data_IF_576463275197
#
_entry.id   IF_576463275197
#
_cell.length_a   1.000
_cell.length_b   1.000
_cell.length_c   1.000
_cell.angle_alpha   90.00
_cell.angle_beta   90.00
_cell.angle_gamma   90.00
#
_symmetry.space_group_name_H-M   'P 1'
#
loop_
_entity.id
_entity.type
_entity.pdbx_description
1 polymer ?
#
# COMPACT_ATOMS: atom_id res chain seq x y z
N UNK A 1 -64.19 -30.13 11.70
CA UNK A 1 -65.78 -29.72 10.83
C UNK A 1 -64.94 -28.63 9.77
N UNK A 2 -64.50 -28.72 8.85
CA UNK A 2 -65.33 -28.58 7.59
C UNK A 2 -66.74 -27.73 7.74
N UNK A 3 -66.63 -26.54 6.74
CA UNK A 3 -67.58 -26.19 6.17
C UNK A 3 -67.02 -25.89 4.78
N UNK A 4 -67.48 -26.81 4.09
CA UNK A 4 -67.51 -26.39 2.28
C UNK A 4 -68.89 -25.79 1.94
N UNK A 5 -68.65 -24.38 1.01
CA UNK A 5 -70.16 -24.29 -0.31
C UNK A 5 -69.27 -24.23 -1.45
N UNK A 6 -69.90 -25.10 -2.13
CA UNK A 6 -70.08 -24.71 -3.59
C UNK A 6 -70.80 -23.56 -3.68
N UNK A 7 -70.88 -23.25 -5.37
CA UNK A 7 -70.77 -23.44 -6.69
C UNK A 7 -71.32 -22.13 -7.94
N UNK A 8 -70.12 -22.25 -8.76
CA UNK A 8 -71.10 -21.99 -9.96
C UNK A 8 -69.74 -22.12 -10.88
N UNK A 9 -69.46 -23.16 -11.96
CA UNK A 9 -68.88 -22.51 -13.25
C UNK A 9 -69.52 -22.04 -14.04
N UNK A 10 -68.75 -21.34 -15.34
CA UNK A 10 -69.60 -20.68 -16.47
C UNK A 10 -68.25 -20.87 -17.55
N UNK A 11 -68.50 -21.57 -18.69
CA UNK A 11 -67.43 -21.66 -19.66
C UNK A 11 -67.40 -19.84 -20.37
N UNK A 12 -66.73 -19.89 -20.69
CA UNK A 12 -66.23 -19.20 -22.17
C UNK A 12 -65.02 -19.33 -22.93
N UNK A 13 -65.55 -19.63 -24.34
CA UNK A 13 -64.15 -20.07 -25.19
C UNK A 13 -63.02 -19.06 -25.76
N UNK A 14 -62.28 -19.18 -26.20
CA UNK A 14 -61.31 -18.26 -26.88
C UNK A 14 -61.98 -17.44 -28.22
N UNK A 15 -61.76 -16.47 -28.48
CA UNK A 15 -61.74 -15.83 -29.71
C UNK A 15 -60.41 -15.15 -29.91
N UNK A 16 -59.19 -15.30 -30.25
CA UNK A 16 -57.87 -15.19 -30.60
C UNK A 16 -58.17 -13.71 -31.18
N UNK A 17 -57.85 -12.55 -30.89
CA UNK A 17 -57.33 -11.31 -31.59
C UNK A 17 -55.67 -10.73 -31.45
N UNK A 18 -55.35 -11.23 -32.57
CA UNK A 18 -53.63 -10.94 -33.14
C UNK A 18 -53.83 -9.53 -32.33
N UNK A 19 -53.47 -8.99 -31.40
CA UNK A 19 -53.23 -6.92 -31.48
C UNK A 19 -51.52 -7.51 -31.57
N UNK A 20 -50.94 -7.02 -32.52
CA UNK A 20 -49.24 -6.84 -32.39
C UNK A 20 -49.06 -5.60 -31.82
N UNK A 21 -48.71 -6.23 -30.48
CA UNK A 21 -47.77 -5.74 -29.50
C UNK A 21 -46.18 -5.57 -30.24
N UNK A 22 -45.94 -3.84 -30.40
CA UNK A 22 -44.75 -3.19 -31.04
C UNK A 22 -43.68 -3.57 -30.00
N UNK A 23 -42.72 -4.62 -29.52
CA UNK A 23 -41.56 -4.28 -28.89
C UNK A 23 -40.82 -3.34 -28.68
N UNK A 24 -41.21 -2.74 -27.35
CA UNK A 24 -40.64 -1.10 -26.84
C UNK A 24 -38.64 -2.29 -26.55
N UNK A 25 -37.84 -1.22 -27.62
CA UNK A 25 -36.70 -1.90 -27.74
C UNK A 25 -36.54 -0.58 -26.19
N UNK A 26 -36.02 -1.18 -25.01
CA UNK A 26 -36.21 -0.33 -23.74
C UNK A 26 -34.18 -0.77 -24.04
N UNK A 27 -33.47 0.05 -24.59
CA UNK A 27 -32.26 0.40 -24.72
C UNK A 27 -31.41 1.34 -24.13
N UNK A 28 -31.88 1.16 -22.99
CA UNK A 28 -30.91 2.26 -21.81
C UNK A 28 -30.70 1.14 -20.71
N UNK A 29 -29.66 0.00 -20.95
CA UNK A 29 -29.13 -0.31 -20.22
C UNK A 29 -27.85 1.20 -20.20
N UNK A 30 -27.85 1.49 -18.68
CA UNK A 30 -26.57 2.37 -18.56
C UNK A 30 -25.58 1.58 -18.79
N UNK A 31 -24.92 2.84 -19.67
CA UNK A 31 -23.52 1.63 -20.16
C UNK A 31 -22.65 1.32 -18.78
N UNK A 32 -22.19 -0.59 -18.49
CA UNK A 32 -21.33 0.00 -17.42
C UNK A 32 -19.92 1.01 -17.26
N UNK A 33 -20.02 1.95 -15.85
CA UNK A 33 -18.84 2.53 -15.83
C UNK A 33 -18.03 2.08 -16.34
N UNK A 34 -17.27 2.91 -17.55
CA UNK A 34 -16.08 2.80 -18.46
C UNK A 34 -14.74 2.90 -17.04
N UNK A 35 -14.52 1.60 -16.51
CA UNK A 35 -13.12 1.95 -15.98
C UNK A 35 -11.85 2.30 -16.60
N UNK A 36 -11.73 3.34 -16.44
CA UNK A 36 -10.90 4.05 -16.50
C UNK A 36 -9.45 3.20 -17.07
N UNK A 37 -9.33 3.32 -18.34
CA UNK A 37 -8.20 2.40 -19.44
C UNK A 37 -6.87 2.76 -18.27
N UNK A 38 -6.35 2.22 -17.66
CA UNK A 38 -5.17 2.76 -17.26
C UNK A 38 -3.82 2.94 -18.21
N UNK A 39 -3.72 4.35 -18.59
CA UNK A 39 -2.53 4.46 -19.73
C UNK A 39 -0.85 4.23 -18.95
N UNK A 40 -1.13 4.52 -18.12
CA UNK A 40 0.59 3.87 -17.05
C UNK A 40 0.45 2.93 -17.47
N UNK A 41 1.17 2.59 -18.32
CA UNK A 41 1.82 1.29 -18.12
C UNK A 41 2.87 0.86 -16.84
N UNK A 42 3.29 1.26 -16.09
CA UNK A 42 4.15 1.38 -14.86
C UNK A 42 4.10 0.18 -14.09
N UNK A 43 2.33 0.19 -13.72
CA UNK A 43 1.86 -0.64 -12.96
C UNK A 43 1.67 -1.65 -12.69
N UNK A 44 2.25 -3.07 -12.50
CA UNK A 44 1.93 -4.71 -12.41
C UNK A 44 1.12 -4.50 -11.36
N UNK A 45 -0.15 -5.24 -11.38
CA UNK A 45 -0.70 -5.67 -10.37
C UNK A 45 -0.18 -6.83 -9.36
N UNK A 46 0.42 -7.75 -10.31
CA UNK A 46 1.17 -9.56 -9.58
C UNK A 46 2.30 -8.86 -8.85
N UNK A 47 2.99 -7.41 -9.17
CA UNK A 47 4.30 -7.29 -8.20
C UNK A 47 3.79 -6.78 -7.00
N UNK A 48 2.22 -6.20 -6.78
CA UNK A 48 1.70 -5.76 -5.66
C UNK A 48 1.14 -7.18 -5.14
N UNK A 49 0.78 -7.88 -5.78
CA UNK A 49 0.09 -9.74 -4.87
C UNK A 49 1.33 -9.55 -4.90
N UNK A 50 2.52 -9.78 -5.24
CA UNK A 50 3.69 -10.41 -4.96
C UNK A 50 4.28 -9.99 -3.47
N UNK A 51 4.04 -8.66 -3.49
CA UNK A 51 4.61 -7.96 -2.49
C UNK A 51 3.66 -8.11 -0.79
N UNK A 52 2.61 -8.76 -1.34
CA UNK A 52 1.64 -9.03 -0.11
C UNK A 52 1.58 -10.48 0.36
N UNK A 53 1.80 -11.41 -0.70
CA UNK A 53 1.69 -12.55 -0.25
C UNK A 53 2.82 -13.97 -0.62
N UNK A 54 3.94 -13.17 -1.50
CA UNK A 54 5.21 -14.18 -1.32
C UNK A 54 5.93 -13.51 0.06
N UNK A 55 6.62 -14.68 0.68
CA UNK A 55 7.96 -14.51 1.59
C UNK A 55 8.75 -13.50 1.75
N UNK A 56 9.38 -12.63 2.63
CA UNK A 56 10.47 -11.89 2.48
C UNK A 56 11.70 -12.54 1.91
N UNK A 57 12.38 -11.90 1.36
CA UNK A 57 13.73 -11.99 0.90
C UNK A 57 14.44 -12.56 1.86
N UNK A 58 14.78 -12.15 2.97
CA UNK A 58 16.10 -12.17 4.15
C UNK A 58 14.95 -11.63 5.06
N UNK A 59 15.68 -12.24 6.56
CA UNK A 59 15.17 -11.62 8.02
C UNK A 59 15.98 -10.51 8.10
N UNK A 60 15.51 -9.36 8.99
CA UNK A 60 15.89 -8.13 9.06
C UNK A 60 16.78 -7.78 10.21
N UNK A 61 17.88 -7.39 10.53
CA UNK A 61 18.86 -7.43 11.00
C UNK A 61 17.93 -6.26 12.39
N UNK A 62 18.70 -6.66 13.52
CA UNK A 62 18.74 -5.93 14.71
C UNK A 62 16.69 -6.05 15.65
N UNK A 63 16.30 -6.98 14.69
CA UNK A 63 14.29 -7.01 15.01
C UNK A 63 14.38 -8.71 15.64
N UNK A 64 15.10 -9.42 16.10
CA UNK A 64 15.05 -10.55 16.44
C UNK A 64 13.77 -10.86 17.65
N UNK A 65 13.86 -9.88 18.45
CA UNK A 65 13.28 -9.22 19.31
C UNK A 65 11.55 -9.58 19.01
N UNK A 66 11.40 -8.85 17.85
CA UNK A 66 9.92 -8.38 17.58
C UNK A 66 9.55 -9.22 16.53
N UNK A 67 7.52 -9.12 16.20
CA UNK A 67 7.29 -10.44 15.32
C UNK A 67 7.42 -9.83 14.30
N UNK A 68 7.60 -8.20 13.46
CA UNK A 68 8.06 -8.69 12.73
C UNK A 68 9.44 -8.30 11.56
N UNK A 69 10.09 -9.00 12.54
CA UNK A 69 11.59 -8.82 12.33
C UNK A 69 12.01 -10.44 11.25
N UNK A 70 10.83 -10.86 10.99
CA UNK A 70 11.40 -11.90 9.68
C UNK A 70 10.98 -11.12 8.39
N UNK A 71 10.04 -9.69 8.38
CA UNK A 71 10.63 -9.17 7.36
C UNK A 71 8.71 -9.36 6.67
N UNK A 72 8.24 -9.89 7.22
CA UNK A 72 6.88 -10.84 6.95
C UNK A 72 5.81 -9.57 6.79
N UNK A 73 4.92 -10.22 5.08
CA UNK A 73 4.12 -8.92 5.28
C UNK A 73 3.08 -9.12 6.25
N UNK A 74 2.33 -8.35 6.64
CA UNK A 74 1.14 -8.64 7.82
C UNK A 74 -0.03 -9.11 6.12
N UNK A 75 -0.11 -10.79 6.83
CA UNK A 75 -1.27 -11.05 5.93
C UNK A 75 -2.55 -11.11 5.94
N UNK A 76 -2.86 -10.39 6.74
CA UNK A 76 -4.22 -9.50 6.48
C UNK A 76 -3.83 -8.12 7.27
N UNK A 77 -4.40 -7.11 6.08
CA UNK A 77 -3.88 -5.89 6.47
C UNK A 77 -5.33 -5.58 7.30
N UNK A 78 -4.96 -4.81 8.34
CA UNK A 78 -6.49 -4.40 9.22
C UNK A 78 -7.26 -4.42 8.18
N UNK A 79 -8.89 -4.22 8.60
CA UNK A 79 -9.60 -4.36 8.33
C UNK A 79 -10.06 -2.94 7.75
N UNK A 80 -10.37 -2.54 6.43
CA UNK A 80 -10.77 -1.05 6.14
C UNK A 80 -12.43 -0.94 5.97
N UNK A 81 -12.60 -0.01 6.73
CA UNK A 81 -12.50 1.03 7.60
C UNK A 81 -12.20 0.28 9.14
N UNK A 82 -11.04 0.88 9.44
CA UNK A 82 -10.67 0.99 10.70
C UNK A 82 -11.00 1.95 12.08
N UNK A 83 -11.58 0.97 13.17
CA UNK A 83 -11.54 2.35 14.40
C UNK A 83 -10.34 1.82 15.21
N UNK A 84 -9.96 2.85 16.19
CA UNK A 84 -8.85 2.22 17.43
C UNK A 84 -9.57 1.48 18.23
N UNK A 85 -8.70 0.74 19.37
CA UNK A 85 -9.08 0.54 20.27
C UNK A 85 -9.84 1.16 21.33
N UNK A 86 -10.33 2.26 21.18
CA UNK A 86 -11.40 2.99 21.57
C UNK A 86 -12.80 3.39 21.12
N UNK A 87 -12.56 2.39 19.75
CA UNK A 87 -13.96 2.42 19.41
C UNK A 87 -14.24 3.91 18.43
N UNK A 88 -13.13 4.49 18.17
CA UNK A 88 -12.84 5.80 17.65
C UNK A 88 -12.71 5.46 16.06
N UNK A 89 -12.99 6.32 14.85
CA UNK A 89 -13.04 6.18 14.05
C UNK A 89 -11.41 6.97 13.46
N UNK A 90 -10.49 6.31 13.30
CA UNK A 90 -9.86 6.76 12.25
C UNK A 90 -9.58 8.09 11.31
N UNK A 91 -9.65 9.08 10.69
CA UNK A 91 -9.43 10.10 9.81
C UNK A 91 -8.41 10.68 9.53
N UNK A 92 -7.18 9.86 9.56
CA UNK A 92 -6.46 10.33 8.89
C UNK A 92 -5.18 8.56 8.02
N UNK A 93 -4.47 9.16 7.42
CA UNK A 93 -3.79 8.30 6.55
C UNK A 93 -2.23 8.53 6.70
N UNK A 94 -1.53 7.65 6.63
CA UNK A 94 -0.12 8.04 6.01
C UNK A 94 1.01 6.65 5.62
N UNK A 95 1.59 6.54 4.65
CA UNK A 95 2.22 5.83 4.35
C UNK A 95 4.09 5.95 5.09
N UNK A 96 4.04 4.50 5.31
CA UNK A 96 5.45 4.65 5.60
C UNK A 96 6.17 3.78 4.74
N UNK A 97 7.73 3.53 4.91
CA UNK A 97 8.68 2.59 4.27
C UNK A 97 9.56 2.27 4.91
N UNK A 98 10.39 1.77 5.22
CA UNK A 98 11.54 1.09 6.13
C UNK A 98 12.66 0.24 4.95
N UNK A 99 13.86 1.00 5.16
CA UNK A 99 15.06 -0.03 4.32
C UNK A 99 16.01 -0.14 5.55
N UNK A 100 16.00 -1.73 5.51
CA UNK A 100 17.16 -3.01 6.59
C UNK A 100 18.07 -3.73 5.55
N UNK A 101 19.18 -3.35 6.25
CA UNK A 101 20.26 -4.84 6.17
C UNK A 101 19.54 -6.03 6.42
N UNK A 102 19.74 -7.41 6.02
CA UNK A 102 19.54 -8.34 6.13
C UNK A 102 20.82 -9.14 8.29
N UNK A 103 19.99 -9.71 8.82
CA UNK A 103 20.67 -10.14 9.58
C UNK A 103 22.02 -10.69 9.25
N UNK A 104 22.11 -11.22 7.78
CA UNK A 104 23.73 -11.53 7.47
C UNK A 104 24.64 -10.26 7.44
N UNK A 105 24.09 -9.18 7.58
CA UNK A 105 25.24 -7.67 7.50
C UNK A 105 24.45 -7.64 5.69
N UNK A 106 25.45 -6.31 5.60
CA UNK A 106 25.82 -5.70 4.27
C UNK A 106 27.33 -5.26 4.10
N UNK A 107 28.53 -5.58 3.23
CA UNK A 107 29.66 -5.50 3.12
C UNK A 107 29.65 -4.10 2.42
N UNK A 108 28.81 -3.61 1.60
CA UNK A 108 28.62 -2.37 0.75
C UNK A 108 28.91 -1.09 1.67
N UNK A 109 30.41 -0.40 1.44
CA UNK A 109 30.56 1.13 1.69
C UNK A 109 30.57 2.01 1.04
N UNK A 110 30.06 1.36 -0.37
CA UNK A 110 30.31 3.12 -1.50
C UNK A 110 28.76 3.05 -2.22
N UNK A 111 27.62 2.38 -1.60
CA UNK A 111 25.77 2.11 -2.15
C UNK A 111 25.23 2.79 -1.61
N UNK A 112 24.18 3.83 -2.17
CA UNK A 112 23.25 3.98 -1.21
C UNK A 112 21.71 3.52 -2.03
N UNK A 113 20.78 3.54 -1.23
CA UNK A 113 19.40 3.04 -1.50
C UNK A 113 18.97 4.39 -1.99
N UNK A 114 18.48 4.31 -3.39
CA UNK A 114 17.80 5.56 -4.08
C UNK A 114 16.71 5.54 -4.31
N UNK A 115 15.26 6.51 -3.31
CA UNK A 115 14.02 6.04 -3.54
C UNK A 115 13.30 7.56 -3.77
N UNK A 116 12.29 7.33 -4.82
CA UNK A 116 11.27 8.36 -4.99
C UNK A 116 10.07 7.69 -5.00
N UNK A 117 8.99 8.79 -5.27
CA UNK A 117 7.39 8.91 -5.75
C UNK A 117 6.97 8.03 -4.39
N UNK A 118 7.19 8.45 -3.55
CA UNK A 118 6.37 7.52 -2.34
C UNK A 118 4.66 8.49 -1.93
N UNK A 119 3.97 7.18 -2.43
CA UNK A 119 2.38 7.51 -3.28
C UNK A 119 1.74 6.87 -2.14
N UNK A 120 0.64 7.33 -1.51
CA UNK A 120 -0.54 6.98 -1.11
C UNK A 120 -1.86 6.85 -2.36
N UNK A 121 -2.31 5.71 -2.43
CA UNK A 121 -3.92 5.81 -3.34
C UNK A 121 -4.58 5.13 -2.23
N UNK A 122 -6.53 5.61 -2.58
CA UNK A 122 -7.11 4.95 -1.77
C UNK A 122 -8.61 4.60 -2.82
N UNK A 123 -8.68 3.52 -2.97
CA UNK A 123 -9.75 2.58 -3.75
C UNK A 123 -11.23 3.36 -2.62
N UNK A 124 -12.11 4.06 -3.70
CA UNK A 124 -13.40 4.62 -3.14
C UNK A 124 -14.74 3.75 -3.07
N UNK A 125 -15.82 3.50 -2.93
CA UNK A 125 -16.86 2.64 -3.18
C UNK A 125 -16.98 2.57 -4.73
N UNK A 126 -17.00 3.97 -5.45
CA UNK A 126 -17.54 4.89 -6.69
C UNK A 126 -16.34 3.86 -7.84
N UNK A 127 -15.09 2.57 -7.05
CA UNK A 127 -14.20 1.64 -7.94
C UNK A 127 -13.14 2.43 -8.55
N UNK A 128 -13.17 3.88 -8.06
CA UNK A 128 -11.78 5.18 -8.78
C UNK A 128 -10.53 5.35 -7.50
N UNK A 129 -9.57 4.83 -7.89
CA UNK A 129 -8.06 5.40 -7.04
C UNK A 129 -7.85 6.29 -7.13
N UNK A 130 -7.74 7.39 -5.47
CA UNK A 130 -7.45 8.66 -5.73
C UNK A 130 -6.27 8.74 -5.19
N UNK A 131 -5.35 9.52 -5.60
CA UNK A 131 -4.15 9.98 -5.14
C UNK A 131 -4.48 10.77 -3.81
N UNK A 132 -4.28 10.38 -2.67
CA UNK A 132 -3.98 11.24 -1.45
C UNK A 132 -2.94 11.71 -0.77
N UNK A 133 -1.98 11.54 -1.13
CA UNK A 133 -0.51 11.33 -0.48
C UNK A 133 0.47 10.99 -1.96
N UNK A 134 1.48 12.08 -1.83
CA UNK A 134 2.52 12.05 -2.70
C UNK A 134 3.52 12.95 -2.79
N UNK A 135 4.64 12.48 -2.72
CA UNK A 135 5.74 13.01 -2.21
C UNK A 135 7.34 12.66 -2.59
N UNK A 136 8.68 13.71 -2.54
CA UNK A 136 9.79 12.84 -2.36
C UNK A 136 9.86 12.03 -0.56
N UNK A 137 10.27 11.13 -0.19
CA UNK A 137 10.45 10.51 0.96
C UNK A 137 11.26 11.81 1.80
N UNK A 138 10.78 11.57 2.90
CA UNK A 138 11.41 12.15 4.63
C UNK A 138 11.67 11.33 5.05
N UNK A 139 12.75 11.44 6.21
CA UNK A 139 12.57 10.10 7.51
C UNK A 139 14.00 10.26 8.00
N UNK A 140 14.60 9.42 8.97
CA UNK A 140 15.31 9.10 9.85
C UNK A 140 16.08 8.05 9.95
N UNK A 141 17.17 7.47 10.69
CA UNK A 141 17.75 6.47 10.85
C UNK A 141 17.30 6.02 12.43
N UNK A 142 16.32 5.20 12.10
CA UNK A 142 16.05 4.63 13.55
C UNK A 142 16.58 3.71 14.06
N UNK A 143 16.78 3.11 15.39
CA UNK A 143 17.22 2.04 15.68
C UNK A 143 16.08 1.20 15.36
N UNK A 144 17.08 -0.51 15.06
CA UNK A 144 16.67 -1.12 14.37
C UNK A 144 15.07 -1.89 14.83
N UNK A 145 14.53 -2.52 16.18
CA UNK A 145 13.79 -2.09 16.74
C UNK A 145 12.63 -1.68 16.95
N UNK A 146 12.53 0.04 16.18
CA UNK A 146 12.26 1.10 17.05
C UNK A 146 12.49 1.24 18.61
N UNK A 147 13.01 0.55 19.43
CA UNK A 147 13.24 0.93 20.85
C UNK A 147 13.17 2.31 20.88
N UNK A 148 12.59 2.76 21.90
CA UNK A 148 12.60 3.96 22.89
C UNK A 148 11.91 5.09 21.66
N UNK A 149 11.51 5.10 19.95
CA UNK A 149 11.45 5.60 18.91
C UNK A 149 12.72 6.48 18.74
N UNK A 150 14.08 5.88 19.63
CA UNK A 150 15.57 6.00 18.95
C UNK A 150 15.68 6.38 18.04
N UNK A 151 15.86 7.90 17.17
CA UNK A 151 16.70 8.05 15.33
C UNK A 151 17.61 9.02 15.82
N UNK A 152 18.35 8.76 14.55
CA UNK A 152 19.38 9.83 14.26
C UNK A 152 19.01 10.70 12.69
N UNK A 153 19.65 11.47 12.14
CA UNK A 153 19.69 11.86 10.84
C UNK A 153 20.25 10.30 10.00
N UNK A 154 19.74 10.69 8.89
CA UNK A 154 20.11 9.64 7.76
C UNK A 154 20.86 9.90 6.66
N UNK A 155 21.37 11.41 7.12
CA UNK A 155 22.01 12.08 5.99
C UNK A 155 21.48 11.54 4.35
N UNK A 156 19.93 11.72 4.49
CA UNK A 156 19.80 11.38 2.88
C UNK A 156 20.38 13.03 2.06
N UNK A 157 20.28 12.44 0.86
CA UNK A 157 21.22 12.90 -0.30
C UNK A 157 19.93 13.41 -1.61
N UNK A 158 20.18 14.67 -1.39
CA UNK A 158 19.15 14.51 -2.85
C UNK A 158 19.55 14.75 -4.21
N UNK A 159 18.34 14.07 -4.78
CA UNK A 159 18.94 12.86 -6.05
C UNK A 159 18.27 13.96 -7.25
N UNK A 160 17.52 15.11 -7.19
CA UNK A 160 17.07 15.56 -8.34
C UNK A 160 17.42 15.69 -9.38
N UNK A 161 18.80 15.31 -9.83
CA UNK A 161 19.84 15.53 -10.98
C UNK A 161 20.31 14.13 -11.41
N UNK A 162 19.67 13.10 -10.53
CA UNK A 162 19.98 11.33 -10.96
C UNK A 162 18.83 10.26 -10.40
N UNK A 163 17.82 11.43 -11.68
CA UNK A 163 16.85 10.25 -11.54
C UNK A 163 15.43 10.78 -10.60
N UNK A 164 15.52 11.77 -9.73
CA UNK A 164 14.74 12.20 -8.48
C UNK A 164 15.01 11.44 -7.08
N UNK A 165 13.93 12.39 -6.17
CA UNK A 165 13.86 11.40 -5.02
C UNK A 165 15.35 11.31 -3.95
N UNK A 166 15.45 10.86 -3.21
CA UNK A 166 16.57 11.04 -2.11
C UNK A 166 17.35 9.47 -2.20
N UNK A 167 18.57 9.49 -1.71
CA UNK A 167 19.44 8.60 -1.18
C UNK A 167 19.97 8.13 0.39
N UNK A 168 19.96 7.03 0.52
CA UNK A 168 20.46 7.20 1.75
C UNK A 168 21.64 5.64 2.11
N UNK A 169 22.16 5.80 2.83
CA UNK A 169 22.68 4.47 3.60
C UNK A 169 22.25 3.71 4.67
N UNK A 170 22.59 2.60 4.66
CA UNK A 170 21.57 2.06 6.19
C UNK A 170 21.81 0.56 6.62
N UNK A 171 22.23 0.44 7.94
CA UNK A 171 22.96 -0.43 8.63
C UNK A 171 24.90 -0.31 8.43
N UNK A 172 24.89 0.40 7.95
CA UNK A 172 26.92 0.47 7.38
C UNK A 172 27.24 1.59 8.39
N UNK A 173 28.55 1.76 8.52
CA UNK A 173 29.26 2.79 8.84
C UNK A 173 28.50 3.24 10.15
N UNK A 174 28.40 4.89 9.79
CA UNK A 174 27.78 5.27 10.78
C UNK A 174 26.51 5.25 10.96
N UNK A 175 25.40 4.39 10.04
CA UNK A 175 24.28 3.85 10.70
C UNK A 175 24.32 2.57 10.58
N UNK A 176 24.96 1.93 11.19
CA UNK A 176 25.44 0.34 11.90
C UNK A 176 24.03 0.26 12.95
N UNK A 177 23.53 -0.71 12.83
CA UNK A 177 22.21 -0.68 13.86
C UNK A 177 21.19 0.04 13.78
N UNK A 178 21.01 0.95 12.57
CA UNK A 178 19.64 1.50 12.11
C UNK A 178 19.44 1.14 11.15
N UNK A 179 17.86 1.22 10.98
CA UNK A 179 17.29 1.23 9.78
C UNK A 179 16.92 2.19 9.43
N UNK A 180 16.63 2.67 7.71
CA UNK A 180 15.56 4.06 7.35
C UNK A 180 14.50 4.29 7.47
N UNK A 181 13.57 4.62 7.91
CA UNK A 181 12.20 4.91 8.43
C UNK A 181 12.06 6.19 7.68
N UNK A 182 11.21 6.15 6.54
CA UNK A 182 10.66 7.05 5.94
C UNK A 182 9.22 7.12 5.64
N UNK A 183 8.39 8.21 5.53
CA UNK A 183 7.28 8.47 5.02
C UNK A 183 7.42 9.42 4.11
N UNK A 184 6.34 9.49 2.94
CA UNK A 184 5.88 10.74 2.16
C UNK A 184 6.16 12.30 2.47
N UNK A 185 6.89 13.15 2.26
CA UNK A 185 6.76 14.42 2.65
C UNK A 185 5.38 15.49 2.24
N UNK A 186 5.11 16.36 3.68
CA UNK A 186 3.62 16.62 3.25
C UNK A 186 2.90 16.14 4.69
N UNK A 187 1.65 16.65 4.28
CA UNK A 187 0.84 16.05 5.83
C UNK A 187 0.18 14.95 5.76
N UNK A 188 -0.43 14.31 6.58
CA UNK A 188 -1.35 12.96 6.58
C UNK A 188 -2.67 13.22 5.67
N UNK A 189 -3.00 12.14 5.23
CA UNK A 189 -4.15 12.81 4.22
C UNK A 189 -5.61 12.42 4.62
N UNK A 190 -6.22 13.50 4.86
CA UNK A 190 -7.59 13.18 5.64
C UNK A 190 -8.51 12.26 4.50
N UNK A 191 -9.66 11.39 5.45
CA UNK A 191 -10.15 10.72 4.99
C UNK A 191 -11.83 10.45 4.94
N UNK A 192 -12.50 10.22 4.18
CA UNK A 192 -13.78 9.95 5.11
C UNK A 192 -13.66 8.22 5.09
N UNK A 193 -13.73 7.79 6.04
CA UNK A 193 -13.16 6.15 6.44
C UNK A 193 -14.45 5.44 6.13
N UNK A 194 -16.20 6.03 5.99
CA UNK A 194 -16.75 5.20 5.18
C UNK A 194 -16.68 4.86 3.64
N UNK A 195 -16.06 5.84 3.09
CA UNK A 195 -15.97 5.43 1.36
C UNK A 195 -14.96 4.65 0.92
N UNK A 196 -13.63 4.58 2.06
CA UNK A 196 -12.65 3.52 1.25
C UNK A 196 -12.87 2.39 1.16
N UNK A 197 -12.56 1.65 0.43
CA UNK A 197 -12.68 0.00 0.36
C UNK A 197 -11.49 -0.56 0.01
N UNK A 198 -10.02 0.20 -0.34
CA UNK A 198 -8.72 -0.32 0.01
C UNK A 198 -7.84 0.75 0.36
N UNK A 199 -6.78 0.53 0.40
CA UNK A 199 -5.29 1.63 0.52
C UNK A 199 -4.71 0.71 -0.54
N UNK A 200 -3.67 1.45 -0.70
CA UNK A 200 -2.18 1.09 -1.97
C UNK A 200 -1.52 1.97 -1.50
N UNK A 201 -0.31 1.75 -1.27
CA UNK A 201 1.26 2.74 -0.87
C UNK A 201 1.92 1.81 -1.79
N UNK A 202 2.91 2.65 -2.26
CA UNK A 202 4.23 2.36 -3.20
C UNK A 202 4.92 3.38 -3.20
N UNK A 203 6.60 3.01 -3.38
CA UNK A 203 7.73 3.82 -3.94
C UNK A 203 8.13 3.21 -5.31
N UNK A 204 9.39 3.59 -5.60
CA UNK A 204 10.11 3.25 -6.43
C UNK A 204 11.90 3.23 -5.81
N UNK A 205 12.55 2.23 -5.91
CA UNK A 205 13.72 2.14 -5.64
C UNK A 205 14.83 1.68 -6.10
N UNK A 206 16.01 1.70 -6.19
CA UNK A 206 17.59 1.52 -6.43
C UNK A 206 18.39 1.84 -5.75
N UNK A 207 19.44 0.71 -5.94
CA UNK A 207 20.62 1.53 -5.88
C UNK A 207 21.73 1.52 -6.40
N UNK A 208 22.41 2.63 -5.77
CA UNK A 208 23.59 3.70 -6.88
C UNK A 208 24.76 3.68 -6.36
N UNK A 209 25.95 4.00 -6.68
CA UNK A 209 27.02 5.08 -6.19
C UNK A 209 26.96 5.76 -4.82
N UNK A 210 27.96 5.90 -4.16
CA UNK A 210 27.94 6.94 -3.27
C UNK A 210 28.50 7.72 -3.42
N UNK A 211 29.89 7.14 -4.20
CA UNK A 211 31.07 8.33 -4.84
C UNK A 211 31.50 7.62 -6.07
N UNK A 212 31.40 8.52 -7.31
CA UNK A 212 31.41 7.80 -8.45
C UNK A 212 32.87 7.12 -8.95
N UNK A 213 34.16 7.97 -8.40
CA UNK A 213 35.34 7.85 -8.22
C UNK A 213 35.66 6.54 -7.22
N UNK A 214 34.89 6.16 -6.45
CA UNK A 214 35.11 4.91 -6.21
C UNK A 214 34.83 3.80 -6.54
N UNK A 215 35.66 2.63 -6.13
CA UNK A 215 34.85 1.40 -6.76
C UNK A 215 33.66 1.13 -6.44
N UNK A 216 32.70 0.39 -7.48
CA UNK A 216 31.25 -0.41 -7.20
C UNK A 216 30.89 -1.34 -6.72
N UNK A 217 30.13 -1.17 -5.62
CA UNK A 217 30.72 -2.28 -4.72
C UNK A 217 28.77 -2.40 -3.99
N UNK A 218 27.72 -2.23 -5.11
CA UNK A 218 26.37 -2.48 -5.18
C UNK A 218 25.92 -3.49 -5.31
N UNK A 219 26.83 -4.89 -5.99
CA UNK A 219 26.42 -6.64 -5.62
C UNK A 219 26.64 -7.24 -3.98
N UNK A 220 27.59 -6.54 -3.37
CA UNK A 220 27.58 -6.23 -1.81
C UNK A 220 27.03 -5.74 -1.29
N UNK A 221 25.47 -4.87 -1.28
CA UNK A 221 24.80 -4.20 -0.78
C UNK A 221 23.85 -5.20 -1.15
N UNK A 222 22.98 -5.07 -0.19
CA UNK A 222 21.85 -6.32 0.56
C UNK A 222 20.94 -5.25 1.33
N UNK A 223 20.74 -4.16 0.55
CA UNK A 223 19.36 -3.72 1.56
C UNK A 223 17.88 -4.47 0.77
N UNK A 224 16.96 -4.25 1.85
CA UNK A 224 15.74 -5.05 1.83
C UNK A 224 14.86 -3.60 1.71
N UNK A 225 13.84 -3.40 1.41
CA UNK A 225 12.81 -2.72 1.12
C UNK A 225 11.39 -2.87 1.33
N UNK A 226 10.55 -2.04 1.98
CA UNK A 226 9.16 -2.75 2.57
C UNK A 226 8.11 -0.95 2.35
N UNK A 227 7.73 -1.18 2.13
CA UNK A 227 5.99 0.00 2.07
C UNK A 227 5.04 -1.05 3.21
N UNK A 228 4.17 0.09 3.64
CA UNK A 228 3.30 -0.32 4.16
C UNK A 228 2.41 1.19 4.53
N UNK A 229 1.72 1.09 5.67
CA UNK A 229 0.65 2.19 6.04
C UNK A 229 0.27 2.50 7.00
N UNK A 230 -0.03 3.22 8.14
CA UNK A 230 -1.07 3.57 9.40
C UNK A 230 -2.39 4.24 9.22
N UNK A 231 -3.08 4.08 10.05
CA UNK A 231 -4.02 4.50 10.54
C UNK A 231 -4.00 5.61 11.27
N UNK A 232 -4.60 6.85 11.46
CA UNK A 232 -4.19 7.78 12.33
C UNK A 232 -5.57 8.66 12.72
N UNK A 233 -5.69 8.96 13.77
CA UNK A 233 -6.69 9.28 14.56
C UNK A 233 -7.39 10.76 13.84
N UNK A 234 -6.39 11.85 13.47
CA UNK A 234 -6.89 12.71 12.77
C UNK A 234 -4.71 13.11 12.36
N UNK A 235 -4.84 14.42 11.29
CA UNK A 235 -3.62 14.41 10.72
C UNK A 235 -2.93 15.14 11.48
N UNK A 236 -3.25 15.81 13.28
CA UNK A 236 -2.34 16.44 13.93
C UNK A 236 -1.96 15.54 14.96
N UNK A 237 -2.71 14.11 14.81
CA UNK A 237 -2.50 13.28 16.25
C UNK A 237 -0.74 12.75 16.29
N UNK A 238 -0.39 13.01 17.67
CA UNK A 238 1.03 12.18 17.90
C UNK A 238 0.87 11.12 18.02
N UNK A 239 1.89 10.00 17.77
CA UNK A 239 2.64 9.15 18.27
C UNK A 239 2.23 8.25 19.13
N UNK A 240 1.31 7.25 19.72
CA UNK A 240 1.74 7.13 21.04
C UNK A 240 1.53 5.22 21.02
N UNK A 241 2.06 4.97 22.42
CA UNK A 241 2.78 3.72 22.45
C UNK A 241 1.24 2.49 22.77
N UNK A 242 0.62 3.04 22.73
CA UNK A 242 -0.95 2.14 23.00
C UNK A 242 -1.99 2.13 22.05
N UNK A 243 -1.70 3.05 20.77
CA UNK A 243 -2.20 2.56 19.68
C UNK A 243 -3.31 3.58 19.85
N UNK A 244 -3.51 3.98 20.45
CA UNK A 244 -4.65 5.02 20.56
C UNK A 244 -5.27 6.15 19.43
N UNK A 245 -4.13 6.41 18.83
CA UNK A 245 -3.51 7.66 18.03
C UNK A 245 -3.48 7.74 16.72
N UNK A 246 -3.33 6.04 16.85
CA UNK A 246 -2.28 5.18 15.36
C UNK A 246 -2.18 3.72 15.29
N UNK A 247 -2.46 3.51 14.26
CA UNK A 247 -2.67 1.89 14.34
C UNK A 247 -2.15 1.29 12.40
N UNK A 248 -0.59 0.07 12.68
CA UNK A 248 -0.41 -0.33 11.81
C UNK A 248 -1.87 -0.66 10.51
N UNK A 249 -1.89 -0.11 9.12
CA UNK A 249 -2.74 -0.62 8.47
C UNK A 249 -2.28 -2.11 8.04
N UNK A 250 -0.67 -2.34 8.03
CA UNK A 250 -0.10 -3.69 7.11
C UNK A 250 1.16 -3.10 6.45
N UNK A 251 1.87 -3.70 6.21
CA UNK A 251 3.44 -3.75 5.80
C UNK A 251 3.48 -5.15 4.27
N UNK A 252 3.75 -4.97 3.02
CA UNK A 252 4.57 -5.70 2.17
C UNK A 252 5.48 -6.17 2.49
N UNK A 253 6.14 -7.35 2.10
CA UNK A 253 7.20 -8.22 1.97
C UNK A 253 8.61 -7.39 2.19
N UNK A 254 9.52 -7.41 3.24
CA UNK A 254 10.75 -7.16 2.49
C UNK A 254 11.02 -7.70 1.47
N UNK A 255 12.05 -7.15 0.45
CA UNK A 255 12.21 -7.37 -0.76
C UNK A 255 13.86 -6.56 -1.23
N UNK A 256 14.85 -7.13 -1.46
CA UNK A 256 16.30 -6.71 -2.27
C UNK A 256 16.03 -5.50 -2.86
N UNK A 257 16.44 -4.35 -3.12
CA UNK A 257 16.77 -3.65 -3.92
C UNK A 257 18.07 -4.00 -4.71
N UNK A 258 17.50 -3.68 -6.11
CA UNK A 258 18.35 -4.37 -6.79
C UNK A 258 19.29 -3.07 -7.94
N UNK A 259 20.12 -2.88 -8.56
CA UNK A 259 20.43 -2.01 -9.33
C UNK A 259 19.21 -0.74 -10.11
N UNK A 260 18.44 -1.87 -10.67
CA UNK A 260 17.21 -1.12 -10.87
C UNK A 260 15.90 -0.48 -10.71
N UNK A 261 15.35 0.41 -11.25
CA UNK A 261 14.34 1.14 -10.75
C UNK A 261 13.27 -0.35 -10.41
N UNK A 262 12.69 -0.67 -9.14
CA UNK A 262 11.68 -1.62 -8.76
C UNK A 262 10.38 -1.19 -7.77
N UNK A 263 9.01 -1.09 -8.08
CA UNK A 263 8.36 -0.76 -7.25
C UNK A 263 8.03 -1.85 -6.14
N UNK A 264 8.11 -1.03 -4.76
CA UNK A 264 7.93 -1.80 -3.66
C UNK A 264 6.37 -1.31 -3.02
N UNK A 265 5.42 -1.85 -2.80
CA UNK A 265 3.99 -2.00 -2.23
C UNK A 265 3.49 -2.53 -1.07
N UNK A 266 2.13 -2.15 -0.31
CA UNK A 266 1.40 -2.28 0.27
C UNK A 266 -0.21 -2.05 -0.23
N UNK A 267 -0.92 -3.41 -0.26
CA UNK A 267 -1.93 -3.45 -0.56
C UNK A 267 -3.10 -4.17 0.01
N UNK A 268 -4.04 -3.28 0.92
CA UNK A 268 -4.93 -3.97 1.80
C UNK A 268 -6.46 -4.77 0.58
N UNK A 269 -6.27 -4.65 -0.44
CA UNK A 269 -7.11 -5.20 -1.32
C UNK A 269 -6.73 -6.99 -1.36
N UNK A 270 -7.49 -8.10 -1.18
CA UNK A 270 -7.16 -9.01 -1.59
C UNK A 270 -6.58 -9.45 -3.46
N UNK A 271 -5.90 -10.22 -3.40
CA UNK A 271 -5.16 -10.81 -4.58
C UNK A 271 -6.29 -10.43 -5.58
N UNK A 272 -7.43 -11.35 -5.99
CA UNK A 272 -8.72 -11.18 -6.48
C UNK A 272 -9.04 -9.67 -7.01
N UNK A 273 -9.66 -8.63 -5.73
CA UNK A 273 -9.63 -7.84 -6.20
C UNK A 273 -9.20 -7.10 -6.78
N UNK A 274 -7.60 -6.71 -6.41
CA UNK A 274 -6.95 -6.38 -6.77
C UNK A 274 -6.47 -6.34 -8.29
N UNK A 275 -6.89 -7.59 -8.89
CA UNK A 275 -6.53 -7.96 -10.20
C UNK A 275 -7.71 -7.29 -11.08
N UNK A 276 -9.02 -7.57 -10.38
CA UNK A 276 -10.19 -6.48 -10.71
C UNK A 276 -9.88 -5.07 -11.01
N UNK A 277 -9.46 -4.41 -10.17
CA UNK A 277 -9.50 -2.90 -10.20
C UNK A 277 -8.01 -2.70 -9.22
N UNK A 278 -7.31 -2.70 -10.71
CA UNK A 278 -5.77 -2.36 -10.51
C UNK A 278 -5.77 -0.88 -10.22
N UNK A 279 -5.12 -0.50 -9.01
CA UNK A 279 -4.45 0.66 -8.67
C UNK A 279 -4.57 1.24 -9.87
N UNK A 280 -4.87 2.35 -10.41
CA UNK A 280 -4.76 3.52 -11.43
C UNK A 280 -5.68 4.75 -10.83
N UNK A 281 -4.73 5.97 -10.54
CA UNK A 281 -5.53 6.86 -10.23
C UNK A 281 -5.41 8.45 -11.37
N UNK A 282 -6.71 8.50 -11.38
CA UNK A 282 -6.98 10.09 -12.08
C UNK A 282 -5.98 11.00 -11.46
#
# INVERSE_FOLDING_TARGET
MKKYSACLALLAVLLFSISSCKKKNDNTKTPNPVIPICTDTVFNPQSAINDMTLAPDAPLHGTEAVSWGTGEASPYPMPVPAKNFKGEWFQAITNWGQVYIPRGGSTATNTRCQIKNVTTLILKKDAIWYKVQSGNPQGAAYVEDFANNASMDASARDEASNGGGVSVKVGVGNWAGHNYHFWSTGSRATIDVNEIVGVFTFCQARLIKEDDTKPDDRSNCKNLLQMGADWWLNQNAGWLPDWSANSGMGGGRSKWVTNDWQYFSMCTLPPDDLRKNPPCYK
#
